data_IF_286257053309
#
_entry.id   IF_286257053309
#
_cell.length_a   1.000
_cell.length_b   1.000
_cell.length_c   1.000
_cell.angle_alpha   90.00
_cell.angle_beta   90.00
_cell.angle_gamma   90.00
#
_symmetry.space_group_name_H-M   'P 1'
#
loop_
_entity.id
_entity.type
_entity.pdbx_description
1 polymer ?
#
# COMPACT_ATOMS: atom_id res chain seq x y z
N UNK A 1 12.83 11.71 11.75
CA UNK A 1 13.59 11.33 10.34
C UNK A 1 13.03 11.14 9.45
N UNK A 2 11.69 10.51 9.43
CA UNK A 2 10.85 9.77 8.12
C UNK A 2 9.95 10.77 7.91
N UNK A 3 9.14 12.02 8.73
CA UNK A 3 8.53 12.96 8.09
C UNK A 3 8.83 13.50 6.95
N UNK A 4 7.56 13.82 5.91
CA UNK A 4 7.87 13.73 4.77
C UNK A 4 6.45 14.51 4.06
N UNK A 5 6.80 14.54 2.77
CA UNK A 5 5.65 15.17 1.81
C UNK A 5 4.50 13.87 1.82
N UNK A 6 5.09 12.45 1.36
CA UNK A 6 4.36 11.27 1.86
C UNK A 6 4.49 10.36 3.06
N UNK A 7 4.23 11.42 4.08
CA UNK A 7 3.91 10.74 5.19
C UNK A 7 3.83 11.55 6.17
N UNK A 8 3.53 13.10 6.57
CA UNK A 8 4.12 14.22 7.63
C UNK A 8 3.53 13.89 8.55
N UNK A 9 2.52 12.94 9.70
CA UNK A 9 2.20 13.20 10.46
C UNK A 9 1.92 11.71 11.12
N UNK A 10 2.36 11.46 12.60
CA UNK A 10 2.72 9.93 13.02
C UNK A 10 0.79 9.13 13.26
N UNK A 11 0.28 8.87 12.01
CA UNK A 11 -0.71 8.10 11.71
C UNK A 11 -0.53 7.03 11.41
N UNK A 12 -1.43 5.88 10.98
CA UNK A 12 -0.97 4.77 10.74
C UNK A 12 -1.50 4.81 9.21
N UNK A 13 -0.59 4.03 8.18
CA UNK A 13 -0.66 4.43 6.77
C UNK A 13 -2.01 3.53 6.14
N UNK A 14 -3.07 2.69 6.75
CA UNK A 14 -4.23 3.14 6.65
C UNK A 14 -5.25 3.25 7.89
N UNK A 15 -5.53 4.76 7.80
CA UNK A 15 -5.95 5.16 9.20
C UNK A 15 -7.17 5.20 9.84
N UNK A 16 -8.42 4.36 8.71
CA UNK A 16 -9.67 4.24 8.12
C UNK A 16 -10.24 5.25 8.87
N UNK A 17 -10.14 6.83 8.39
CA UNK A 17 -10.60 7.88 9.05
C UNK A 17 -10.57 8.79 7.60
N UNK A 18 -12.16 9.47 7.84
CA UNK A 18 -12.63 10.70 6.28
C UNK A 18 -11.64 11.81 6.58
N UNK A 19 -11.61 12.10 5.17
CA UNK A 19 -10.88 13.70 5.15
C UNK A 19 -11.31 14.28 6.30
N UNK A 20 -12.45 14.57 6.77
CA UNK A 20 -13.19 15.64 7.41
C UNK A 20 -12.88 15.19 9.08
N UNK A 21 -12.81 13.87 9.40
CA UNK A 21 -12.57 13.33 10.57
C UNK A 21 -10.90 13.39 10.83
N UNK A 22 -9.77 13.12 9.76
CA UNK A 22 -8.28 13.72 9.66
C UNK A 22 -8.01 15.19 9.85
N UNK A 23 -9.10 16.25 8.99
CA UNK A 23 -8.73 17.19 9.90
C UNK A 23 -9.22 17.59 10.89
N UNK A 24 -10.06 17.70 11.82
CA UNK A 24 -10.09 17.53 13.26
C UNK A 24 -9.16 17.13 13.95
N UNK A 25 -8.59 15.70 13.81
CA UNK A 25 -7.55 15.09 14.74
C UNK A 25 -6.41 16.21 13.99
N UNK A 26 -5.96 16.59 12.60
CA UNK A 26 -4.77 17.26 12.69
C UNK A 26 -4.65 19.12 13.25
N UNK A 27 -6.24 19.48 12.94
CA UNK A 27 -6.28 20.85 14.10
C UNK A 27 -5.92 20.68 15.45
N UNK A 28 -6.34 19.66 15.94
CA UNK A 28 -6.28 19.54 17.25
C UNK A 28 -4.48 19.11 18.05
N UNK A 29 -4.47 17.79 17.27
CA UNK A 29 -3.35 17.21 18.00
C UNK A 29 -1.75 17.93 17.17
N UNK A 30 -2.12 18.67 16.30
CA UNK A 30 -0.41 18.96 15.88
C UNK A 30 -0.78 20.59 15.87
N UNK A 31 -2.12 20.78 16.56
CA UNK A 31 -2.15 22.47 17.12
C UNK A 31 -2.09 23.37 15.84
N UNK A 32 -2.82 23.40 14.94
CA UNK A 32 -2.72 24.19 13.61
C UNK A 32 -3.89 25.11 13.96
N UNK A 33 -4.96 24.79 15.03
CA UNK A 33 -5.78 25.90 15.66
C UNK A 33 -6.62 26.24 14.59
N UNK A 34 -6.98 26.24 13.28
CA UNK A 34 -7.68 26.75 12.27
C UNK A 34 -8.91 26.67 12.70
N UNK A 35 -9.64 28.25 12.19
CA UNK A 35 -11.23 27.85 12.34
C UNK A 35 -12.11 26.75 11.41
N UNK A 36 -12.18 25.57 11.73
CA UNK A 36 -12.28 24.87 11.18
C UNK A 36 -13.92 23.85 11.11
N UNK A 37 -14.29 24.09 10.26
CA UNK A 37 -16.04 23.68 10.14
C UNK A 37 -15.98 22.09 8.90
N UNK A 38 -16.63 21.24 9.45
CA UNK A 38 -16.31 19.92 8.55
C UNK A 38 -18.19 19.73 8.81
N UNK A 39 -18.67 19.53 7.42
CA UNK A 39 -20.36 19.32 7.01
C UNK A 39 -20.23 17.94 7.02
N UNK A 40 -20.57 16.85 8.18
CA UNK A 40 -20.45 15.47 7.95
C UNK A 40 -21.63 15.26 6.60
N UNK A 41 -21.26 13.90 6.21
CA UNK A 41 -22.15 13.41 5.32
C UNK A 41 -23.52 12.32 6.06
N UNK A 42 -24.37 12.34 5.09
CA UNK A 42 -25.35 11.83 5.57
C UNK A 42 -25.70 10.71 4.92
N UNK A 43 -25.80 9.28 5.76
CA UNK A 43 -25.98 8.10 5.70
C UNK A 43 -24.90 7.00 5.14
N UNK A 44 -23.61 7.75 5.56
CA UNK A 44 -22.44 6.98 5.46
C UNK A 44 -22.32 6.56 6.35
N UNK A 45 -21.92 4.83 6.53
CA UNK A 45 -21.16 4.60 7.74
C UNK A 45 -19.31 3.92 7.61
N UNK A 46 -19.19 3.42 8.48
CA UNK A 46 -18.03 3.03 8.97
C UNK A 46 -17.47 1.78 8.50
N UNK A 47 -16.96 1.09 7.49
CA UNK A 47 -16.70 0.19 7.12
C UNK A 47 -17.61 0.04 5.31
N UNK A 48 -18.31 0.72 5.11
CA UNK A 48 -18.87 1.08 3.91
C UNK A 48 -17.59 1.03 2.51
N UNK A 49 -17.68 0.45 2.06
CA UNK A 49 -16.68 -0.21 0.46
C UNK A 49 -17.35 1.35 -0.46
N UNK A 50 -16.58 2.19 -1.37
CA UNK A 50 -17.08 2.87 -1.97
C UNK A 50 -18.00 2.68 -3.24
N UNK A 51 -17.90 1.21 -3.67
CA UNK A 51 -18.86 0.27 -4.99
C UNK A 51 -20.09 0.31 -3.61
N UNK A 52 -20.62 0.69 -2.64
CA UNK A 52 -21.59 0.43 -1.69
C UNK A 52 -22.09 1.57 -1.37
N UNK A 53 -21.49 2.39 -2.08
CA UNK A 53 -22.48 4.29 -1.68
C UNK A 53 -23.13 4.14 -2.75
N UNK A 54 -22.94 3.36 -3.87
CA UNK A 54 -23.94 3.81 -5.23
C UNK A 54 -23.51 5.28 -5.65
N UNK A 55 -21.98 5.64 -5.41
CA UNK A 55 -21.69 7.20 -6.10
C UNK A 55 -21.03 6.51 -7.06
N UNK A 56 -20.63 7.25 -8.29
CA UNK A 56 -19.53 7.19 -9.59
C UNK A 56 -18.44 6.94 -9.31
N UNK A 57 -17.66 6.10 -9.56
CA UNK A 57 -15.68 6.00 -9.53
C UNK A 57 -15.44 7.56 -10.03
N UNK A 58 -14.66 7.98 -9.66
CA UNK A 58 -13.72 9.03 -10.65
C UNK A 58 -12.41 9.34 -10.27
N UNK A 59 -11.71 8.57 -10.89
CA UNK A 59 -9.81 8.32 -11.06
C UNK A 59 -9.60 9.54 -9.89
N UNK A 60 -9.44 9.21 -8.63
CA UNK A 60 -8.57 10.26 -7.71
C UNK A 60 -6.98 10.59 -8.01
N UNK A 61 -6.48 9.82 -8.89
CA UNK A 61 -5.14 10.04 -10.01
C UNK A 61 -5.27 9.62 -11.01
N UNK A 62 -4.11 10.16 -12.03
CA UNK A 62 -3.78 9.31 -13.55
C UNK A 62 -3.87 7.78 -13.34
N UNK A 63 -3.25 7.62 -11.70
CA UNK A 63 -2.32 5.96 -12.39
C UNK A 63 -3.54 5.33 -10.48
N UNK A 64 -4.37 5.88 -10.04
CA UNK A 64 -5.81 4.97 -9.44
C UNK A 64 -7.00 5.15 -10.09
N UNK A 65 -6.94 3.75 -10.90
CA UNK A 65 -7.40 3.95 -12.03
C UNK A 65 -8.84 3.12 -12.10
N UNK A 66 -8.99 2.25 -10.69
CA UNK A 66 -10.36 1.60 -10.15
C UNK A 66 -10.55 1.66 -8.60
N UNK A 67 -11.24 1.52 -8.53
CA UNK A 67 -11.63 0.86 -6.69
C UNK A 67 -10.56 -0.92 -6.39
N UNK A 68 -10.19 -1.47 -7.05
CA UNK A 68 -9.32 -2.47 -6.85
C UNK A 68 -8.32 -1.65 -7.06
N UNK A 69 -7.69 -0.77 -7.93
CA UNK A 69 -5.83 -0.55 -7.37
C UNK A 69 -6.12 0.28 -6.07
N UNK A 70 -7.08 0.71 -5.78
CA UNK A 70 -7.15 1.47 -4.53
C UNK A 70 -7.62 0.73 -3.61
N UNK A 71 -7.69 -0.53 -3.43
CA UNK A 71 -7.64 -1.52 -2.57
C UNK A 71 -6.14 -2.25 -2.44
N UNK A 72 -5.71 -2.40 -3.40
CA UNK A 72 -4.12 -2.86 -3.43
C UNK A 72 -3.03 -1.74 -2.96
N UNK A 73 -3.58 -0.73 -3.38
CA UNK A 73 -2.18 0.33 -3.40
C UNK A 73 -1.83 0.32 -1.91
N UNK A 74 -2.39 0.21 -0.69
CA UNK A 74 -1.61 0.40 0.68
C UNK A 74 0.07 -0.03 1.00
N UNK A 75 -0.16 -1.81 -0.21
CA UNK A 75 0.75 -2.45 -0.23
C UNK A 75 1.58 -2.18 -1.22
N UNK A 76 0.79 -1.94 -2.20
CA UNK A 76 2.08 -2.00 -3.68
C UNK A 76 2.60 -0.44 -3.89
N UNK A 77 2.09 -0.02 -3.22
CA UNK A 77 2.86 1.62 -3.40
C UNK A 77 4.49 1.06 -2.99
N UNK A 78 4.52 0.28 -1.79
CA UNK A 78 6.10 0.23 -1.20
C UNK A 78 6.71 -0.50 -2.48
N UNK A 79 6.68 -0.46 -3.45
CA UNK A 79 7.33 -1.07 -4.94
C UNK A 79 8.04 -0.02 -5.58
N UNK A 80 7.51 1.46 -5.21
CA UNK A 80 7.86 2.06 -5.35
C UNK A 80 8.88 3.14 -4.76
N UNK A 81 9.28 2.29 -3.62
CA UNK A 81 10.74 2.51 -3.04
C UNK A 81 11.55 1.66 -3.51
N UNK A 82 11.54 0.63 -4.67
CA UNK A 82 12.37 -0.53 -5.30
C UNK A 82 12.42 -0.34 -6.77
N UNK A 83 13.82 -0.21 -7.66
CA UNK A 83 13.40 -0.92 -8.96
C UNK A 83 12.37 -1.75 -9.60
N UNK A 84 11.16 -1.75 -9.14
CA UNK A 84 10.38 -2.93 -9.31
C UNK A 84 9.33 -2.19 -9.95
N UNK A 85 8.64 -2.37 -10.96
CA UNK A 85 7.92 -1.52 -11.79
C UNK A 85 6.21 -2.06 -10.92
N UNK A 86 5.62 -1.01 -10.67
CA UNK A 86 4.24 -0.79 -9.53
C UNK A 86 3.12 -1.09 -11.05
N UNK A 87 3.07 -0.98 -12.47
CA UNK A 87 2.59 -1.10 -13.72
C UNK A 87 2.16 0.26 -13.67
N UNK A 88 2.79 1.37 -13.13
CA UNK A 88 2.85 2.51 -14.17
C UNK A 88 3.12 2.20 -15.73
N UNK A 89 2.16 3.25 -16.95
CA UNK A 89 2.23 3.35 -18.10
C UNK A 89 2.23 1.85 -18.51
N UNK A 90 0.90 1.18 -18.03
CA UNK A 90 0.21 0.43 -18.20
C UNK A 90 -1.48 0.57 -18.27
N UNK A 91 -2.64 -0.49 -18.56
CA UNK A 91 -3.86 -0.11 -18.37
C UNK A 91 -4.12 -0.36 -17.07
N UNK A 92 -3.60 -1.14 -16.07
CA UNK A 92 -4.12 -1.51 -15.07
C UNK A 92 -2.66 -1.04 -13.96
N UNK A 93 -2.58 0.37 -13.93
CA UNK A 93 -1.72 0.72 -12.82
C UNK A 93 -1.73 0.18 -11.38
N UNK A 94 -1.05 0.09 -10.62
CA UNK A 94 -1.23 -0.68 -9.15
C UNK A 94 -2.04 -2.08 -9.09
N UNK A 95 -2.51 -2.86 -10.06
CA UNK A 95 -3.06 -4.57 -10.17
C UNK A 95 -1.73 -4.90 -10.64
N UNK A 96 -0.75 -4.62 -11.28
CA UNK A 96 0.55 -5.47 -11.85
C UNK A 96 1.71 -4.85 -11.13
N UNK A 97 2.60 -5.82 -10.96
CA UNK A 97 3.78 -5.40 -10.87
C UNK A 97 4.92 -6.69 -11.54
N UNK A 98 6.19 -6.27 -11.74
CA UNK A 98 7.25 -6.89 -12.67
C UNK A 98 8.22 -6.06 -12.58
N UNK A 99 9.25 -6.81 -13.37
CA UNK A 99 10.60 -6.14 -13.87
C UNK A 99 11.14 -7.12 -15.04
N UNK A 100 11.88 -6.52 -16.09
CA UNK A 100 12.87 -7.51 -17.31
C UNK A 100 13.72 -8.69 -16.72
N UNK A 101 13.89 -9.09 -15.17
CA UNK A 101 14.62 -9.87 -14.66
C UNK A 101 14.16 -11.15 -13.60
N UNK A 102 12.56 -10.45 -13.85
CA UNK A 102 12.15 -11.57 -13.17
C UNK A 102 11.11 -12.23 -14.03
N UNK A 103 11.09 -13.93 -13.03
CA UNK A 103 10.27 -15.10 -14.18
C UNK A 103 9.11 -15.09 -13.20
N UNK A 104 7.96 -14.73 -14.29
CA UNK A 104 6.68 -15.16 -14.24
C UNK A 104 6.21 -16.08 -12.92
N UNK A 105 6.47 -17.36 -13.67
CA UNK A 105 5.78 -18.41 -13.13
C UNK A 105 6.83 -18.70 -11.40
N UNK A 106 8.16 -18.77 -11.53
CA UNK A 106 8.56 -18.62 -10.12
C UNK A 106 7.95 -17.96 -9.02
N UNK A 107 8.18 -16.42 -9.84
CA UNK A 107 7.54 -15.22 -8.92
C UNK A 107 6.54 -15.77 -7.95
N UNK A 108 5.55 -15.81 -8.96
CA UNK A 108 4.11 -16.57 -8.61
C UNK A 108 3.75 -17.61 -7.64
N UNK A 109 4.44 -18.46 -7.91
CA UNK A 109 4.40 -19.66 -7.28
C UNK A 109 4.66 -19.58 -6.08
N UNK A 110 6.00 -18.55 -6.01
CA UNK A 110 6.29 -18.39 -4.10
C UNK A 110 5.29 -17.73 -3.49
N UNK A 111 4.81 -16.60 -4.21
CA UNK A 111 4.13 -15.91 -3.48
C UNK A 111 2.48 -16.79 -2.91
N UNK A 112 2.12 -17.31 -3.88
CA UNK A 112 0.69 -18.08 -3.46
C UNK A 112 1.48 -19.47 -2.46
N UNK A 113 2.39 -19.72 -2.20
CA UNK A 113 2.92 -20.65 -1.48
C UNK A 113 2.59 -19.66 0.18
N UNK A 114 2.75 -18.43 0.53
CA UNK A 114 2.33 -17.89 1.08
C UNK A 114 0.80 -17.75 1.77
N UNK A 115 -0.02 -18.33 1.25
CA UNK A 115 -1.09 -18.23 1.41
C UNK A 115 -1.76 -17.03 2.48
N UNK A 116 -1.46 -15.79 1.28
CA UNK A 116 -2.06 -14.51 1.66
C UNK A 116 -3.59 -14.78 1.98
N UNK A 117 -3.77 -14.12 3.00
CA UNK A 117 -5.51 -13.93 3.38
C UNK A 117 -6.07 -12.57 2.14
N UNK A 118 -7.26 -13.38 1.76
CA UNK A 118 -7.83 -12.41 0.69
C UNK A 118 -7.59 -12.22 -0.53
N UNK A 119 -6.41 -13.40 -1.05
CA UNK A 119 -5.75 -13.08 -2.57
C UNK A 119 -5.13 -13.88 -2.90
N UNK A 120 -4.90 -14.19 -4.22
CA UNK A 120 -4.00 -14.57 -4.52
C UNK A 120 -3.28 -14.13 -5.74
N UNK A 121 -2.22 -14.64 -6.45
CA UNK A 121 -1.48 -14.56 -7.61
C UNK A 121 -1.83 -14.82 -9.10
N UNK A 122 -1.58 -14.17 -10.20
CA UNK A 122 -1.83 -14.54 -11.34
C UNK A 122 -0.36 -14.21 -12.18
N UNK A 123 0.39 -14.99 -12.99
CA UNK A 123 1.57 -14.77 -13.75
C UNK A 123 1.12 -13.42 -14.83
N UNK A 124 1.90 -12.32 -14.99
CA UNK A 124 1.57 -11.53 -15.77
C UNK A 124 2.86 -11.23 -17.05
N UNK A 125 2.64 -10.70 -18.18
CA UNK A 125 3.39 -9.83 -18.83
C UNK A 125 3.36 -8.51 -19.35
N UNK A 126 4.24 -7.70 -19.55
CA UNK A 126 3.70 -5.98 -19.79
C UNK A 126 4.73 -5.37 -20.13
N UNK A 127 4.70 -4.11 -20.99
CA UNK A 127 5.58 -3.50 -21.08
C UNK A 127 4.97 -1.58 -20.98
N UNK A 128 6.12 -1.53 -19.85
CA UNK A 128 5.04 0.17 -19.59
C UNK A 128 5.57 0.78 -20.54
N UNK A 129 5.36 1.63 -20.91
CA UNK A 129 5.06 2.90 -21.61
C UNK A 129 5.71 3.93 -20.93
N UNK A 130 5.65 4.35 -19.93
CA UNK A 130 6.51 5.31 -19.07
C UNK A 130 6.65 4.90 -17.80
N UNK A 131 7.75 5.81 -16.99
CA UNK A 131 7.95 5.39 -15.62
C UNK A 131 9.57 4.21 -15.75
N UNK A 132 9.07 3.18 -14.40
CA UNK A 132 10.29 2.03 -14.48
C UNK A 132 10.10 1.50 -15.53
N UNK A 133 11.53 0.60 -16.06
CA UNK A 133 11.31 -0.33 -17.30
C UNK A 133 10.50 0.25 -18.69
N UNK A 134 9.98 1.12 -18.72
CA UNK A 134 10.00 1.78 -19.80
C UNK A 134 10.36 1.51 -21.44
N UNK A 135 9.62 0.79 -22.52
CA UNK A 135 9.75 0.14 -23.25
C UNK A 135 10.17 -1.34 -23.06
N UNK A 136 10.32 -1.62 -22.21
CA UNK A 136 11.04 -3.30 -21.97
C UNK A 136 9.77 -4.05 -21.38
N UNK A 137 9.99 -5.41 -21.58
CA UNK A 137 9.18 -6.37 -21.82
C UNK A 137 9.71 -7.13 -19.65
N UNK A 138 8.40 -6.90 -19.20
CA UNK A 138 8.81 -6.99 -17.56
C UNK A 138 7.79 -8.07 -17.73
N UNK A 139 8.01 -9.29 -17.06
CA UNK A 139 7.30 -10.11 -16.37
C UNK A 139 7.25 -10.14 -14.59
N UNK A 140 6.05 -10.45 -13.85
CA UNK A 140 6.05 -10.63 -12.79
C UNK A 140 4.21 -11.25 -12.21
N UNK A 141 3.68 -10.55 -11.59
CA UNK A 141 2.69 -11.06 -10.88
C UNK A 141 1.68 -9.82 -11.15
N UNK A 142 0.25 -10.32 -10.93
CA UNK A 142 -0.90 -9.34 -10.43
C UNK A 142 -1.81 -9.35 -9.20
N UNK A 143 -2.06 -8.99 -8.71
CA UNK A 143 -2.60 -9.37 -7.48
C UNK A 143 -4.02 -9.47 -7.92
N UNK A 144 -5.15 -10.94 -7.16
CA UNK A 144 -6.30 -10.48 -7.73
C UNK A 144 -6.65 -11.03 -5.80
N UNK A 145 -7.66 -10.27 -5.68
CA UNK A 145 -8.22 -9.94 -3.71
C UNK A 145 -9.82 -10.63 -4.18
N UNK A 146 -9.50 -11.85 -3.61
CA UNK A 146 -10.91 -12.63 -3.35
C UNK A 146 -11.80 -12.43 -2.41
N UNK A 147 -11.06 -11.63 -1.30
CA UNK A 147 -11.82 -11.22 0.05
C UNK A 147 -11.28 -10.07 0.75
N UNK A 148 -12.30 -8.57 0.40
CA UNK A 148 -11.24 -7.46 0.56
C UNK A 148 -11.63 -7.29 2.03
N UNK A 149 -12.46 -8.00 3.12
CA UNK A 149 -12.29 -8.23 4.22
C UNK A 149 -11.30 -8.55 5.05
N UNK A 150 -10.61 -9.85 4.44
CA UNK A 150 -9.34 -10.63 4.88
C UNK A 150 -8.67 -9.75 4.35
N UNK A 151 -8.30 -8.96 3.07
CA UNK A 151 -7.34 -8.81 2.59
C UNK A 151 -5.92 -7.99 3.48
N UNK A 152 -5.28 -8.12 3.57
CA UNK A 152 -4.04 -7.49 4.26
C UNK A 152 -3.07 -6.46 3.54
N UNK A 153 -2.98 -5.32 2.65
CA UNK A 153 -2.56 -4.85 1.49
C UNK A 153 -0.96 -4.29 2.02
N UNK A 154 -0.81 -3.88 3.10
CA UNK A 154 0.44 -3.43 3.41
C UNK A 154 1.37 -4.64 3.85
N UNK A 155 0.84 -5.90 4.56
CA UNK A 155 1.22 -7.29 4.85
C UNK A 155 2.02 -7.91 3.63
N UNK A 156 0.66 -7.78 2.23
CA UNK A 156 1.00 -8.11 1.47
C UNK A 156 1.77 -7.74 0.73
N UNK A 157 2.22 -6.06 0.37
CA UNK A 157 2.91 -5.55 -0.13
C UNK A 157 4.10 -5.82 0.30
N UNK A 158 4.85 -6.07 1.65
CA UNK A 158 5.96 -6.46 2.16
C UNK A 158 6.24 -7.53 1.92
N UNK A 159 5.74 -8.82 1.84
CA UNK A 159 6.17 -10.52 0.84
C UNK A 159 6.41 -10.15 -0.22
N UNK A 160 5.59 -9.26 -0.89
CA UNK A 160 6.08 -9.08 -2.78
C UNK A 160 7.57 -8.81 -2.57
N UNK A 161 7.61 -7.44 -1.78
CA UNK A 161 9.46 -6.82 -1.41
C UNK A 161 10.01 -8.17 -1.34
N UNK A 162 9.61 -8.81 0.04
CA UNK A 162 10.75 -9.75 0.37
C UNK A 162 10.98 -10.78 -0.86
N UNK A 163 9.67 -11.49 -1.05
CA UNK A 163 10.13 -12.05 -2.29
C UNK A 163 10.85 -11.92 -3.34
N UNK A 164 10.84 -11.09 -3.81
CA UNK A 164 11.60 -10.67 -5.06
C UNK A 164 12.68 -10.00 -4.76
N UNK A 165 13.48 -10.22 -3.20
CA UNK A 165 14.46 -9.38 -2.84
C UNK A 165 14.85 -10.66 -2.83
N UNK A 166 14.36 -11.99 -1.96
CA UNK A 166 15.28 -12.85 -2.03
C UNK A 166 15.28 -13.70 -3.20
N UNK A 167 13.99 -13.89 -4.11
CA UNK A 167 14.66 -14.29 -5.43
C UNK A 167 15.56 -13.75 -6.18
N UNK A 168 15.84 -12.56 -6.29
CA UNK A 168 16.38 -12.02 -7.16
C UNK A 168 17.67 -10.81 -6.42
N UNK A 169 18.36 -11.40 -5.71
CA UNK A 169 19.18 -10.57 -4.97
C UNK A 169 20.36 -10.10 -5.44
N UNK A 170 20.51 -10.14 -6.50
CA UNK A 170 21.76 -9.40 -7.64
C UNK A 170 21.04 -8.15 -8.26
N UNK A 171 19.87 -8.13 -8.67
CA UNK A 171 19.29 -7.41 -9.91
C UNK A 171 18.30 -6.29 -9.01
N UNK A 172 17.80 -6.63 -7.78
CA UNK A 172 16.56 -6.01 -6.77
C UNK A 172 17.69 -4.57 -6.27
N UNK A 173 17.67 -3.57 -6.44
CA UNK A 173 17.83 -2.24 -5.42
C UNK A 173 16.78 -1.71 -5.24
N UNK A 174 16.99 -1.07 -4.29
CA UNK A 174 16.51 -0.19 -3.22
C UNK A 174 15.86 1.50 -3.52
N UNK A 175 15.26 2.19 -3.41
CA UNK A 175 15.59 3.88 -3.21
C UNK A 175 15.17 3.82 -1.96
N UNK A 176 16.35 3.54 -0.91
CA UNK A 176 15.81 3.02 0.67
C UNK A 176 15.64 4.69 1.06
N UNK A 177 15.87 5.49 0.99
CA UNK A 177 15.26 6.80 0.96
C UNK A 177 13.54 6.86 0.85
N UNK A 178 12.74 6.44 -0.10
CA UNK A 178 11.72 6.66 -0.35
C UNK A 178 10.93 5.27 0.33
N UNK A 179 11.70 4.36 0.32
CA UNK A 179 10.82 3.04 0.73
C UNK A 179 10.56 3.69 2.33
N UNK A 180 11.76 3.99 3.11
CA UNK A 180 11.64 3.93 4.67
C UNK A 180 10.90 5.06 5.15
N UNK A 181 10.68 6.51 3.68
CA UNK A 181 9.52 7.61 3.94
C UNK A 181 7.86 6.65 4.14
N UNK A 182 8.01 6.28 2.85
CA UNK A 182 6.39 5.15 2.52
C UNK A 182 5.84 4.67 3.76
N UNK A 183 6.72 3.75 4.36
CA UNK A 183 6.97 3.25 6.13
C UNK A 183 6.61 3.92 7.15
N UNK A 184 7.14 5.33 7.17
CA UNK A 184 7.50 6.08 8.41
C UNK A 184 8.57 5.26 8.86
N UNK A 185 9.78 4.41 8.56
CA UNK A 185 10.35 3.51 9.25
C UNK A 185 11.28 2.98 7.98
N UNK A 186 12.57 2.83 8.85
CA UNK A 186 13.67 1.92 8.10
C UNK A 186 13.55 0.31 8.77
N UNK A 187 13.01 0.17 9.61
CA UNK A 187 12.63 -1.52 10.01
C UNK A 187 12.17 -2.05 9.20
N UNK A 188 11.14 -2.02 8.37
CA UNK A 188 10.95 -2.86 7.06
C UNK A 188 11.93 -3.35 6.73
N UNK A 189 12.47 -2.47 5.82
CA UNK A 189 13.58 -2.56 5.10
C UNK A 189 14.89 -3.29 5.35
N UNK A 190 14.97 -2.88 6.91
CA UNK A 190 15.96 -3.68 7.79
C UNK A 190 16.12 -5.13 8.08
N UNK A 191 14.55 -5.69 8.01
CA UNK A 191 14.16 -6.83 8.38
C UNK A 191 14.21 -7.80 7.27
N UNK A 192 13.57 -7.03 5.87
CA UNK A 192 13.84 -7.81 4.88
C UNK A 192 15.44 -7.84 4.20
N UNK A 193 16.07 -7.00 4.15
CA UNK A 193 17.59 -7.32 4.00
C UNK A 193 18.22 -8.06 4.83
N UNK A 194 18.10 -8.27 6.34
CA UNK A 194 18.35 -9.47 7.20
C UNK A 194 17.74 -10.72 7.39
N UNK A 195 16.86 -10.69 6.28
CA UNK A 195 16.12 -11.82 5.86
C UNK A 195 15.26 -12.74 7.37
N UNK A 196 15.00 -11.54 7.67
CA UNK A 196 13.96 -11.92 9.31
C UNK A 196 12.55 -12.21 8.92
N UNK A 197 12.08 -12.54 9.46
CA UNK A 197 10.67 -12.65 10.19
C UNK A 197 9.88 -12.02 9.75
N UNK A 198 8.71 -11.34 8.59
CA UNK A 198 7.93 -10.15 8.78
C UNK A 198 7.23 -10.38 9.94
N UNK A 199 6.25 -12.13 10.29
CA UNK A 199 5.43 -11.58 11.22
C UNK A 199 5.95 -11.09 12.35
N UNK A 200 7.14 -11.04 12.88
CA UNK A 200 7.91 -10.37 13.81
C UNK A 200 7.68 -9.27 14.05
N UNK A 201 7.75 -8.58 12.73
CA UNK A 201 8.01 -6.49 12.39
C UNK A 201 6.25 -6.73 12.78
N UNK A 202 5.11 -7.45 12.15
CA UNK A 202 4.00 -7.10 12.04
C UNK A 202 3.20 -6.88 13.63
N UNK A 203 3.77 -8.01 14.21
CA UNK A 203 3.60 -8.50 16.04
C UNK A 203 3.63 -7.08 16.51
N UNK A 204 4.80 -6.19 16.60
CA UNK A 204 5.25 -4.72 16.76
C UNK A 204 4.91 -3.80 16.48
N UNK A 205 3.94 -3.68 15.19
CA UNK A 205 3.13 -2.84 14.79
C UNK A 205 1.61 -2.50 15.78
N UNK A 206 1.19 -3.93 16.43
CA UNK A 206 -0.01 -4.11 17.09
C UNK A 206 -0.09 -2.75 18.26
N UNK A 207 0.92 -2.70 18.86
CA UNK A 207 1.19 -1.85 20.19
C UNK A 207 0.76 -0.07 19.18
N UNK A 208 1.12 0.61 18.32
CA UNK A 208 1.11 1.16 17.73
C UNK A 208 0.07 1.02 17.08
N UNK A 209 -0.61 0.27 16.58
CA UNK A 209 -1.97 0.67 15.78
C UNK A 209 -3.08 0.28 16.65
N UNK A 210 -3.03 -0.17 18.54
CA UNK A 210 -4.16 -0.09 19.36
C UNK A 210 -4.16 1.96 19.78
N UNK A 211 -2.67 2.38 19.90
CA UNK A 211 -2.80 3.54 20.09
C UNK A 211 -3.21 4.68 19.24
N UNK A 212 -3.35 4.34 18.09
CA UNK A 212 -3.66 4.70 16.72
C UNK A 212 -5.47 4.78 16.80
N UNK A 213 -5.92 3.39 17.09
CA UNK A 213 -7.45 3.27 17.32
C UNK A 213 -8.00 4.24 18.26
N UNK A 214 -6.94 4.36 19.41
CA UNK A 214 -7.69 4.60 20.90
C UNK A 214 -8.01 6.38 20.80
N UNK A 215 -6.44 7.00 19.69
CA UNK A 215 -6.62 8.37 19.48
C UNK A 215 -7.23 8.66 18.77
N UNK A 216 -8.20 8.20 17.61
CA UNK A 216 -8.66 8.43 16.27
C UNK A 216 -10.25 8.26 16.63
N UNK A 217 -10.30 7.64 18.02
CA UNK A 217 -12.03 7.39 17.90
C UNK A 217 -12.55 8.81 19.10
N UNK A 218 -11.56 9.69 19.70
CA UNK A 218 -11.72 11.01 19.64
C UNK A 218 -12.42 12.09 18.69
N UNK A 219 -11.95 11.74 17.27
CA UNK A 219 -12.33 12.60 16.24
C UNK A 219 -13.45 12.09 15.08
N UNK A 220 -13.83 10.70 15.33
CA UNK A 220 -15.17 9.91 14.37
C UNK A 220 -16.29 11.12 14.57
N UNK A 221 -16.83 10.97 12.98
CA UNK A 221 -18.15 11.33 12.83
C UNK A 221 -19.26 10.44 12.72
N UNK A 222 -18.60 9.36 12.28
CA UNK A 222 -19.76 8.10 11.84
C UNK A 222 -19.14 7.06 12.46
#
# INVERSE_FOLDING_TARGET
PYSSFVGKYPITITHGMTVGELARLFNEQFLINCDLTVIPMKNWHRGQWFDETGLKWVNPSPNIRSLRAATVYPGLCFLEGTNISEGRGTETPFEIFGAPFIDKGKLTAELNRLNLPGCYFEPVEFIPTTSKWEGKRCEGSRIIVTDREKFLPEQTGLYIVQKIHDLYPKQFEWISSHFDRLLGSSKPRETIVKSKSLNELFFSWQERQSWFLDLRDNYLLY
#
